data_IF_825201556777
#
_entry.id   IF_825201556777
#
_cell.length_a   1.000
_cell.length_b   1.000
_cell.length_c   1.000
_cell.angle_alpha   90.00
_cell.angle_beta   90.00
_cell.angle_gamma   90.00
#
_symmetry.space_group_name_H-M   'P 1'
#
loop_
_entity.id
_entity.type
_entity.pdbx_description
1 polymer ?
#
# COMPACT_ATOMS: atom_id res chain seq x y z
N UNK A 1 22.58 -8.65 10.18
CA UNK A 1 23.41 -8.32 9.12
C UNK A 1 22.40 -6.77 8.55
N UNK A 2 23.20 -6.25 7.64
CA UNK A 2 22.88 -4.71 7.73
C UNK A 2 22.27 -4.17 6.83
N UNK A 3 20.80 -3.99 7.22
CA UNK A 3 19.75 -3.63 6.66
C UNK A 3 20.27 -2.09 5.88
N UNK A 4 19.77 -1.42 4.22
CA UNK A 4 20.13 -0.77 3.81
C UNK A 4 19.60 0.95 4.60
N UNK A 5 18.59 0.66 5.59
CA UNK A 5 18.32 1.67 6.35
C UNK A 5 18.09 0.98 7.94
N UNK A 6 19.34 1.04 8.66
CA UNK A 6 19.35 0.42 9.75
C UNK A 6 18.48 1.11 10.93
N UNK A 7 18.60 2.59 10.80
CA UNK A 7 17.62 3.12 11.78
C UNK A 7 16.04 3.16 11.43
N UNK A 8 15.73 2.77 10.29
CA UNK A 8 14.49 2.71 10.09
C UNK A 8 13.94 1.09 10.52
N UNK A 9 14.76 0.19 10.65
CA UNK A 9 14.78 -1.44 10.89
C UNK A 9 14.47 -1.40 12.77
N UNK A 10 15.28 -0.56 12.91
CA UNK A 10 15.81 -0.54 14.36
C UNK A 10 14.50 -0.04 15.02
N UNK A 11 13.90 0.65 14.61
CA UNK A 11 12.62 1.98 15.13
C UNK A 11 11.58 0.92 14.53
N UNK A 12 11.36 -0.36 13.83
CA UNK A 12 10.31 -0.49 13.69
C UNK A 12 9.32 0.09 12.36
N UNK A 13 10.39 0.93 11.78
CA UNK A 13 9.54 1.82 11.18
C UNK A 13 9.86 1.85 9.44
N UNK A 14 10.40 0.46 8.88
CA UNK A 14 10.38 -0.20 7.69
C UNK A 14 10.84 -1.94 8.25
N UNK A 15 9.74 -2.56 7.60
CA UNK A 15 9.69 -4.25 7.92
C UNK A 15 9.23 -4.47 9.59
N UNK A 16 8.28 -3.03 10.59
CA UNK A 16 8.10 -3.36 11.54
C UNK A 16 6.57 -4.23 11.55
N UNK A 17 6.39 -5.35 12.16
CA UNK A 17 5.24 -6.18 12.45
C UNK A 17 5.10 -7.20 11.73
N UNK A 18 6.38 -7.81 10.90
CA UNK A 18 6.30 -8.96 10.49
C UNK A 18 6.24 -10.57 11.17
N UNK A 19 5.97 -11.20 10.87
CA UNK A 19 5.97 -12.63 11.56
C UNK A 19 7.01 -13.44 11.17
N UNK A 20 8.14 -14.04 12.49
CA UNK A 20 8.95 -14.52 12.52
C UNK A 20 8.71 -16.40 12.06
N UNK A 21 9.37 -16.52 10.97
CA UNK A 21 8.89 -18.23 10.86
C UNK A 21 10.71 -18.28 10.90
N UNK A 22 10.59 -19.53 12.41
CA UNK A 22 11.47 -20.39 12.56
C UNK A 22 11.63 -21.92 12.95
N UNK A 23 10.23 -22.21 12.93
CA UNK A 23 10.04 -23.68 13.09
C UNK A 23 10.47 -24.33 11.77
N UNK A 24 11.07 -25.41 11.76
CA UNK A 24 11.56 -26.07 10.35
C UNK A 24 10.29 -26.33 9.66
N UNK A 25 9.36 -27.39 9.96
CA UNK A 25 7.99 -27.52 8.82
C UNK A 25 7.30 -26.21 8.51
N UNK A 26 7.17 -24.99 8.73
CA UNK A 26 7.12 -23.61 8.15
C UNK A 26 8.15 -23.38 7.36
N UNK A 27 9.27 -23.42 7.57
CA UNK A 27 10.48 -23.36 6.42
C UNK A 27 10.43 -24.20 5.58
N UNK A 28 9.87 -25.58 5.33
CA UNK A 28 9.77 -26.49 4.70
C UNK A 28 8.86 -25.91 3.59
N UNK A 29 7.49 -25.91 4.33
CA UNK A 29 6.38 -25.43 3.59
C UNK A 29 7.17 -23.89 2.59
N UNK A 30 7.50 -23.16 3.11
CA UNK A 30 7.43 -22.26 2.43
C UNK A 30 8.84 -22.19 1.14
N UNK A 31 9.67 -23.50 1.17
CA UNK A 31 10.63 -23.84 0.35
C UNK A 31 10.26 -23.91 -0.80
N UNK A 32 8.71 -25.37 -0.46
CA UNK A 32 7.67 -25.59 -1.36
C UNK A 32 7.53 -25.03 -2.02
N UNK A 33 7.06 -23.49 -1.96
CA UNK A 33 6.51 -22.66 -2.70
C UNK A 33 7.43 -22.17 -3.11
N UNK A 34 8.40 -21.78 -3.16
CA UNK A 34 9.88 -21.35 -3.99
C UNK A 34 10.08 -22.35 -4.82
N UNK A 35 9.80 -23.49 -4.59
CA UNK A 35 10.25 -24.20 -5.51
C UNK A 35 9.45 -24.65 -6.58
N UNK A 36 7.97 -24.19 -6.24
CA UNK A 36 6.88 -24.48 -7.34
C UNK A 36 6.80 -23.41 -8.06
N UNK A 37 7.45 -22.04 -8.06
CA UNK A 37 7.83 -20.79 -8.63
C UNK A 37 8.95 -20.49 -9.61
N UNK A 38 9.66 -22.28 -8.99
CA UNK A 38 11.06 -22.28 -9.88
C UNK A 38 12.06 -21.49 -9.15
N UNK A 39 12.19 -21.13 -8.55
CA UNK A 39 12.81 -19.97 -7.26
C UNK A 39 13.92 -21.24 -6.50
N UNK A 40 15.06 -21.03 -6.19
CA UNK A 40 15.85 -21.46 -4.85
C UNK A 40 14.94 -21.86 -3.79
N UNK A 41 15.53 -22.35 -3.08
CA UNK A 41 15.33 -22.79 -1.50
C UNK A 41 15.51 -22.10 -0.66
N UNK A 42 15.41 -21.46 0.10
CA UNK A 42 16.36 -20.48 1.20
C UNK A 42 16.98 -21.74 2.24
N UNK A 43 18.40 -21.15 2.32
CA UNK A 43 19.19 -22.26 3.60
C UNK A 43 18.78 -21.21 4.88
N UNK A 44 18.25 -20.13 5.15
CA UNK A 44 17.88 -19.46 6.26
C UNK A 44 17.70 -20.47 7.18
N UNK A 45 18.08 -20.50 8.44
CA UNK A 45 17.67 -20.89 9.56
C UNK A 45 16.35 -20.27 10.30
N UNK A 46 16.14 -19.16 9.87
CA UNK A 46 14.76 -18.29 10.47
C UNK A 46 14.83 -17.18 9.44
N UNK A 47 13.36 -16.51 9.33
CA UNK A 47 13.63 -15.39 8.28
C UNK A 47 11.72 -14.82 8.93
N UNK A 48 11.48 -13.22 8.69
CA UNK A 48 10.28 -13.14 8.99
C UNK A 48 9.61 -12.87 7.23
N UNK A 49 8.17 -12.76 7.08
CA UNK A 49 7.58 -12.61 6.42
C UNK A 49 6.08 -11.15 6.72
N UNK A 50 6.11 -11.12 5.56
CA UNK A 50 4.95 -9.83 5.66
C UNK A 50 3.32 -10.02 5.04
N UNK A 51 2.42 -10.10 5.20
CA UNK A 51 1.15 -10.06 4.42
C UNK A 51 1.38 -11.15 3.68
N UNK A 52 1.59 -10.74 2.55
CA UNK A 52 1.53 -11.63 1.17
C UNK A 52 2.68 -12.96 0.90
N UNK A 53 3.81 -12.94 2.14
CA UNK A 53 4.58 -14.00 2.48
C UNK A 53 6.24 -13.64 1.99
N UNK A 54 5.81 -12.29 1.58
CA UNK A 54 7.34 -11.50 1.27
C UNK A 54 8.51 -11.35 2.33
N UNK A 55 9.49 -12.20 2.23
CA UNK A 55 10.69 -11.93 3.28
C UNK A 55 11.77 -11.16 2.73
N UNK A 56 12.37 -10.03 2.95
CA UNK A 56 13.40 -9.08 2.88
C UNK A 56 14.77 -9.90 3.43
N UNK A 57 14.77 -10.51 3.93
CA UNK A 57 15.89 -11.74 4.37
C UNK A 57 16.30 -12.46 3.19
N UNK A 58 15.19 -13.09 2.77
CA UNK A 58 15.31 -14.62 1.31
C UNK A 58 15.84 -13.19 0.11
N UNK A 59 14.83 -12.07 0.36
CA UNK A 59 15.25 -11.26 -1.20
C UNK A 59 17.08 -11.08 -1.02
N UNK A 60 17.24 -10.87 0.38
CA UNK A 60 18.71 -10.69 0.33
C UNK A 60 19.39 -11.93 0.14
N UNK A 61 19.09 -12.64 0.01
CA UNK A 61 19.83 -14.02 0.37
C UNK A 61 19.90 -14.62 -1.18
N UNK A 62 19.02 -14.13 -1.85
CA UNK A 62 18.40 -14.66 -3.39
C UNK A 62 19.02 -13.56 -4.55
N UNK A 63 19.43 -12.21 -3.57
CA UNK A 63 20.29 -10.67 -4.52
C UNK A 63 18.91 -10.34 -5.75
N UNK A 64 17.56 -10.59 -5.35
CA UNK A 64 16.08 -10.46 -5.67
C UNK A 64 15.61 -10.02 -4.76
N UNK A 65 15.09 -8.44 -4.76
CA UNK A 65 13.84 -7.84 -3.89
C UNK A 65 12.54 -8.46 -4.73
N UNK A 66 12.60 -8.50 -6.15
CA UNK A 66 11.08 -8.72 -6.99
C UNK A 66 10.90 -10.40 -7.10
N UNK A 67 11.64 -10.89 -6.31
CA UNK A 67 11.45 -12.88 -6.24
C UNK A 67 9.82 -12.63 -6.15
N UNK A 68 9.32 -12.01 -5.59
CA UNK A 68 7.60 -12.65 -5.68
C UNK A 68 6.87 -11.53 -6.21
N UNK A 69 7.31 -10.37 -6.91
CA UNK A 69 6.46 -9.11 -7.60
C UNK A 69 7.32 -9.56 -9.05
N UNK A 70 7.89 -10.13 -10.15
CA UNK A 70 8.53 -10.54 -10.91
C UNK A 70 7.56 -9.11 -12.13
N UNK A 71 8.92 -8.44 -12.86
CA UNK A 71 7.96 -7.16 -13.10
C UNK A 71 7.68 -6.23 -12.56
N UNK A 72 7.03 -6.37 -11.29
CA UNK A 72 6.26 -5.18 -10.44
C UNK A 72 4.81 -5.49 -10.83
N UNK A 73 4.38 -7.07 -11.38
CA UNK A 73 2.69 -7.23 -12.09
C UNK A 73 2.89 -8.65 -11.68
N UNK A 74 1.74 -9.47 -11.81
CA UNK A 74 1.25 -10.43 -11.18
C UNK A 74 2.04 -10.96 -10.07
N UNK A 75 1.34 -10.25 -9.18
CA UNK A 75 2.82 -10.60 -7.82
C UNK A 75 1.96 -12.32 -7.25
N UNK A 76 3.35 -12.47 -6.49
CA UNK A 76 2.80 -14.21 -5.89
C UNK A 76 3.00 -13.71 -4.58
N UNK A 77 2.01 -14.69 -4.25
CA UNK A 77 1.84 -14.80 -2.45
C UNK A 77 2.31 -16.01 -2.05
N UNK A 78 2.63 -16.15 -0.69
CA UNK A 78 2.93 -17.63 -0.02
C UNK A 78 1.64 -16.94 1.13
N UNK A 79 0.93 -17.99 1.73
CA UNK A 79 0.22 -17.86 3.28
C UNK A 79 0.59 -19.32 3.57
N UNK A 80 1.69 -19.32 4.56
CA UNK A 80 2.02 -20.00 5.35
C UNK A 80 1.01 -20.17 6.57
N UNK A 81 0.20 -18.79 7.09
CA UNK A 81 -0.62 -19.17 8.69
C UNK A 81 -1.60 -18.16 8.40
N UNK A 82 -3.06 -17.70 8.51
CA UNK A 82 -3.96 -17.34 9.20
C UNK A 82 -3.59 -16.57 9.50
N UNK A 83 -2.52 -15.67 10.65
CA UNK A 83 -1.93 -14.85 11.22
C UNK A 83 -1.32 -13.61 10.48
N UNK A 84 -0.97 -14.18 8.96
CA UNK A 84 -0.39 -13.34 7.97
C UNK A 84 -1.52 -12.00 7.71
N UNK A 85 -3.00 -12.23 7.71
CA UNK A 85 -3.60 -11.25 7.50
C UNK A 85 -3.81 -9.84 8.10
N UNK A 86 -3.24 -9.95 9.31
CA UNK A 86 -3.31 -9.11 9.99
C UNK A 86 -2.14 -7.80 9.55
N UNK A 87 -0.83 -8.83 9.17
CA UNK A 87 0.36 -8.32 8.90
C UNK A 87 0.52 -7.24 7.81
N UNK A 88 1.44 -6.08 7.52
CA UNK A 88 1.71 -5.22 6.67
C UNK A 88 2.02 -5.78 5.59
N UNK A 89 1.75 -4.99 4.00
CA UNK A 89 2.81 -5.19 3.24
C UNK A 89 3.98 -4.48 2.76
N UNK A 90 4.92 -5.10 2.45
CA UNK A 90 6.07 -4.00 2.87
C UNK A 90 6.51 -3.77 1.24
N UNK A 91 6.97 -4.65 0.31
CA UNK A 91 7.21 -4.09 -0.91
C UNK A 91 6.18 -4.66 -1.80
N UNK A 92 5.49 -4.44 -2.86
CA UNK A 92 4.87 -4.07 -3.66
C UNK A 92 4.71 -2.68 -5.06
N UNK A 93 4.81 -3.21 -6.12
CA UNK A 93 4.68 -2.18 -7.37
C UNK A 93 2.81 -1.19 -7.47
N UNK A 94 2.10 -2.15 -6.49
CA UNK A 94 0.61 -1.43 -6.43
C UNK A 94 0.17 -1.36 -4.67
N UNK A 95 -0.20 0.06 -4.83
CA UNK A 95 -0.60 0.37 -3.63
C UNK A 95 -1.85 -0.26 -3.04
N UNK A 96 -2.88 -0.72 -4.10
CA UNK A 96 -4.20 -1.57 -3.50
C UNK A 96 -3.75 -3.02 -2.95
N UNK A 97 -2.52 -3.89 -3.21
CA UNK A 97 -2.61 -5.14 -2.85
C UNK A 97 -2.43 -5.63 -1.27
N UNK A 98 -2.02 -4.47 -0.63
CA UNK A 98 -2.16 -4.54 0.46
C UNK A 98 -4.34 -5.12 1.15
N UNK A 99 -4.59 -4.15 0.64
CA UNK A 99 -6.48 -4.49 0.52
C UNK A 99 -6.61 -5.66 0.18
N UNK A 100 -6.66 -5.62 -1.36
CA UNK A 100 -6.64 -7.08 -1.96
C UNK A 100 -6.57 -8.41 -1.12
N UNK A 101 -5.18 -8.62 -0.78
CA UNK A 101 -5.11 -9.55 -0.05
C UNK A 101 -5.65 -9.79 2.02
N UNK A 102 -5.54 -8.45 2.12
CA UNK A 102 -6.11 -8.44 3.01
C UNK A 102 -8.35 -8.95 2.98
N UNK A 103 -8.78 -8.41 1.65
CA UNK A 103 -10.18 -8.69 1.38
C UNK A 103 -10.01 -10.00 1.10
N UNK A 104 -9.19 -10.69 0.56
CA UNK A 104 -9.02 -12.21 0.11
C UNK A 104 -8.93 -12.88 0.91
N UNK A 105 -8.18 -13.00 2.48
CA UNK A 105 -7.72 -13.32 2.89
C UNK A 105 -9.15 -13.56 4.09
N UNK A 106 -9.62 -12.43 4.41
CA UNK A 106 -11.05 -12.23 4.67
C UNK A 106 -12.17 -13.19 4.46
N UNK A 107 -12.23 -12.85 3.19
CA UNK A 107 -13.38 -13.40 3.04
C UNK A 107 -13.15 -15.50 2.31
N UNK A 108 -11.98 -15.65 2.52
CA UNK A 108 -11.67 -17.29 2.47
C UNK A 108 -11.10 -17.53 3.56
N UNK A 109 -11.20 -16.60 4.80
CA UNK A 109 -10.86 -17.28 5.96
C UNK A 109 -10.72 -18.62 6.32
N UNK A 110 -12.30 -19.25 6.37
CA UNK A 110 -12.68 -20.65 6.68
C UNK A 110 -11.45 -21.87 5.81
N UNK A 111 -11.14 -21.23 4.77
CA UNK A 111 -10.44 -22.22 3.56
C UNK A 111 -9.18 -21.88 3.94
N UNK A 112 -8.69 -20.84 4.15
CA UNK A 112 -7.22 -20.46 4.37
C UNK A 112 -6.59 -21.23 5.54
N UNK A 113 -7.43 -21.31 6.71
CA UNK A 113 -7.71 -21.47 8.01
C UNK A 113 -7.70 -22.83 7.97
N UNK A 114 -8.23 -23.95 7.42
CA UNK A 114 -8.17 -25.35 7.42
C UNK A 114 -6.64 -25.68 6.39
N UNK A 115 -6.41 -25.36 5.04
CA UNK A 115 -5.57 -25.34 4.75
C UNK A 115 -4.40 -25.23 4.80
N UNK A 116 -4.28 -24.29 5.66
CA UNK A 116 -3.00 -24.05 6.40
C UNK A 116 -2.14 -24.47 7.41
N UNK A 117 -3.53 -25.57 7.53
CA UNK A 117 -3.26 -26.68 9.22
C UNK A 117 -2.10 -27.57 8.66
N UNK A 118 -2.07 -27.92 7.25
CA UNK A 118 -1.30 -29.30 6.80
C UNK A 118 -0.57 -28.77 5.61
N UNK A 119 -1.11 -27.61 5.02
CA UNK A 119 -0.19 -27.32 3.66
C UNK A 119 0.43 -25.67 3.55
N UNK A 120 0.78 -25.49 2.67
CA UNK A 120 0.80 -24.05 2.20
C UNK A 120 -0.01 -23.28 1.08
N UNK A 121 -0.41 -22.22 1.29
CA UNK A 121 -1.23 -22.17 0.04
C UNK A 121 -0.13 -20.65 -0.45
N UNK A 122 -0.12 -21.01 -2.21
CA UNK A 122 0.77 -19.98 -2.79
C UNK A 122 0.24 -20.06 -3.90
N UNK A 123 0.41 -19.05 -4.88
CA UNK A 123 -0.30 -18.16 -6.00
C UNK A 123 0.29 -16.98 -6.49
N UNK A 124 -0.87 -16.50 -7.44
CA UNK A 124 -0.46 -15.52 -8.31
C UNK A 124 -2.01 -14.25 -8.13
N UNK A 125 -1.67 -13.18 -8.15
CA UNK A 125 -2.59 -12.41 -8.22
C UNK A 125 -2.42 -11.52 -9.37
N UNK A 126 -2.97 -12.68 -10.34
CA UNK A 126 -2.89 -12.43 -11.46
C UNK A 126 -4.12 -11.43 -12.37
N UNK A 127 -3.45 -10.40 -13.57
CA UNK A 127 -3.34 -9.53 -14.11
C UNK A 127 -3.77 -10.50 -15.68
N UNK A 128 -4.90 -9.37 -16.84
CA UNK A 128 -4.42 -9.82 -17.81
C UNK A 128 -3.56 -9.74 -18.49
N UNK A 129 -2.60 -8.90 -18.30
CA UNK A 129 -1.04 -8.60 -18.90
C UNK A 129 -0.01 -9.30 -18.13
N UNK A 130 0.57 -9.52 -18.83
CA UNK A 130 2.23 -10.58 -18.22
C UNK A 130 3.32 -9.28 -17.78
N UNK A 131 3.07 -8.21 -18.94
CA UNK A 131 4.49 -7.36 -18.62
C UNK A 131 3.56 -6.14 -18.64
N UNK A 132 4.18 -4.88 -18.26
CA UNK A 132 4.03 -3.81 -18.05
C UNK A 132 4.52 -3.02 -19.30
N UNK A 133 4.05 -2.49 -20.66
CA UNK A 133 5.02 -1.91 -21.62
C UNK A 133 4.74 -0.38 -22.02
N UNK A 134 3.77 0.15 -21.67
CA UNK A 134 2.88 1.26 -21.54
C UNK A 134 1.73 1.57 -20.90
N UNK A 135 1.10 2.49 -20.23
CA UNK A 135 -0.10 2.90 -19.77
C UNK A 135 -1.39 2.09 -20.21
N UNK A 136 -1.20 1.93 -21.31
CA UNK A 136 -2.79 1.10 -21.82
C UNK A 136 -2.81 -0.30 -21.42
N UNK A 137 -1.74 -0.75 -20.94
CA UNK A 137 -1.40 -2.37 -20.67
C UNK A 137 -2.12 -2.18 -19.07
N UNK A 138 -1.98 -1.00 -18.23
CA UNK A 138 -2.44 -0.76 -17.17
C UNK A 138 -3.80 -0.54 -16.87
N UNK A 139 -3.86 -0.02 -18.09
CA UNK A 139 -5.55 0.71 -18.11
C UNK A 139 -6.69 -0.80 -18.45
N UNK A 140 -6.30 -2.04 -19.27
CA UNK A 140 -6.54 -3.19 -19.67
C UNK A 140 -6.81 -3.73 -18.60
N UNK A 141 -6.41 -3.48 -17.02
CA UNK A 141 -6.19 -4.23 -15.75
C UNK A 141 -7.97 -3.77 -14.94
N UNK A 142 -8.96 -4.37 -15.33
CA UNK A 142 -10.05 -4.26 -14.57
C UNK A 142 -10.52 -4.69 -13.73
N UNK A 143 -10.05 -6.08 -13.22
CA UNK A 143 -10.12 -6.74 -12.35
C UNK A 143 -8.52 -7.80 -12.22
N UNK A 144 -8.82 -8.39 -10.99
CA UNK A 144 -7.63 -9.35 -10.70
C UNK A 144 -8.03 -10.60 -10.06
N UNK A 145 -7.69 -11.76 -10.60
CA UNK A 145 -8.08 -12.98 -9.95
C UNK A 145 -6.78 -13.50 -9.56
N UNK A 146 -6.93 -14.27 -8.13
CA UNK A 146 -6.87 -14.85 -7.19
C UNK A 146 -6.15 -16.35 -7.48
N UNK A 147 -5.25 -16.59 -8.59
CA UNK A 147 -4.55 -17.84 -8.57
C UNK A 147 -4.36 -18.46 -7.44
N UNK A 148 -5.04 -19.55 -6.80
CA UNK A 148 -4.68 -19.89 -5.66
C UNK A 148 -4.28 -21.39 -5.75
N UNK A 149 -2.91 -22.00 -5.20
CA UNK A 149 -2.31 -23.31 -5.69
C UNK A 149 -2.13 -23.97 -4.14
N UNK A 150 -2.37 -25.19 -3.94
CA UNK A 150 -1.13 -25.47 -2.44
C UNK A 150 -0.58 -26.83 -3.17
N UNK A 151 0.45 -26.90 -1.95
CA UNK A 151 1.76 -27.56 -2.50
C UNK A 151 1.64 -28.89 -2.65
N UNK A 152 0.68 -30.18 -2.14
CA UNK A 152 0.48 -30.93 -1.98
C UNK A 152 -0.95 -31.28 -2.86
N UNK A 153 -1.09 -30.11 -4.18
CA UNK A 153 -2.29 -30.14 -4.62
C UNK A 153 -3.94 -30.88 -4.37
N UNK A 154 -3.74 -30.42 -2.57
CA UNK A 154 -5.23 -30.84 -1.58
C UNK A 154 -6.49 -29.53 -2.84
N UNK A 155 -6.04 -28.63 -2.78
CA UNK A 155 -7.35 -27.95 -4.12
C UNK A 155 -7.60 -28.54 -5.05
N UNK A 156 -6.84 -29.42 -5.48
CA UNK A 156 -6.70 -30.03 -7.11
C UNK A 156 -7.55 -31.41 -7.16
N UNK A 157 -7.23 -31.92 -5.97
CA UNK A 157 -8.09 -33.31 -5.45
C UNK A 157 -9.31 -32.72 -4.21
N UNK A 158 -9.49 -31.95 -3.93
CA UNK A 158 -11.02 -31.52 -3.57
C UNK A 158 -11.48 -31.17 -4.49
N UNK A 159 -11.75 -30.86 -5.33
CA UNK A 159 -12.13 -30.52 -6.16
C UNK A 159 -12.68 -31.97 -7.48
N UNK A 160 -11.39 -32.78 -7.39
CA UNK A 160 -11.89 -33.85 -8.08
C UNK A 160 -12.74 -34.57 -7.28
N UNK A 161 -12.56 -34.61 -5.70
CA UNK A 161 -13.47 -35.12 -5.03
C UNK A 161 -14.84 -34.90 -4.64
N UNK A 162 -15.18 -33.40 -5.13
CA UNK A 162 -16.29 -32.76 -5.30
C UNK A 162 -16.94 -33.35 -6.65
N UNK A 163 -16.48 -33.34 -7.51
CA UNK A 163 -16.84 -34.26 -8.88
C UNK A 163 -17.79 -35.18 -8.79
N UNK A 164 -16.88 -36.25 -7.91
CA UNK A 164 -16.84 -37.60 -7.85
C UNK A 164 -18.27 -37.68 -7.01
N UNK A 165 -18.78 -36.85 -5.67
CA UNK A 165 -19.23 -36.65 -4.94
C UNK A 165 -21.08 -36.51 -5.77
N UNK A 166 -20.89 -35.22 -6.35
CA UNK A 166 -21.67 -34.97 -7.57
C UNK A 166 -22.31 -36.37 -8.42
N UNK A 167 -21.31 -36.87 -9.17
CA UNK A 167 -21.46 -38.29 -9.70
C UNK A 167 -21.99 -38.70 -8.92
N UNK A 168 -21.85 -38.92 -7.85
CA UNK A 168 -22.49 -40.22 -7.29
C UNK A 168 -23.95 -39.94 -6.81
N UNK A 169 -24.12 -38.48 -7.09
CA UNK A 169 -25.32 -37.72 -6.17
C UNK A 169 -26.46 -38.05 -7.52
N UNK A 170 -26.24 -37.99 -8.83
CA UNK A 170 -26.36 -37.74 -9.74
C UNK A 170 -26.99 -39.13 -11.02
N UNK A 171 -26.00 -39.66 -11.14
CA UNK A 171 -25.94 -40.80 -11.56
C UNK A 171 -26.20 -42.46 -10.95
N UNK A 172 -27.41 -42.84 -11.12
CA UNK A 172 -28.65 -43.61 -10.72
C UNK A 172 -27.50 -45.21 -10.36
N UNK A 173 -26.46 -45.51 -11.18
CA UNK A 173 -25.38 -46.43 -10.98
C UNK A 173 -24.36 -46.63 -10.01
N UNK A 174 -23.92 -45.21 -10.04
CA UNK A 174 -22.42 -44.35 -9.86
C UNK A 174 -22.12 -45.24 -9.07
N UNK A 175 -23.16 -45.69 -7.86
CA UNK A 175 -22.53 -46.17 -6.47
C UNK A 175 -22.33 -48.07 -7.01
N UNK A 176 -22.17 -48.07 -7.46
CA UNK A 176 -21.77 -49.72 -8.31
C UNK A 176 -20.44 -49.53 -8.79
N UNK A 177 -19.68 -48.60 -8.89
CA UNK A 177 -18.57 -48.47 -9.67
C UNK A 177 -17.15 -48.46 -8.63
N UNK A 178 -16.79 -49.13 -8.16
CA UNK A 178 -16.09 -49.89 -6.94
C UNK A 178 -14.84 -48.81 -7.17
N UNK A 179 -13.84 -48.50 -8.75
CA UNK A 179 -12.62 -48.09 -8.51
C UNK A 179 -13.20 -46.31 -8.54
N UNK A 180 -14.31 -46.07 -8.82
CA UNK A 180 -14.49 -44.90 -7.99
C UNK A 180 -15.08 -44.45 -7.03
N UNK A 181 -15.22 -45.60 -6.25
CA UNK A 181 -15.42 -45.21 -4.64
C UNK A 181 -14.00 -45.24 -3.87
N UNK A 182 -13.38 -45.77 -4.21
CA UNK A 182 -11.94 -46.35 -3.94
C UNK A 182 -11.45 -45.17 -4.00
N UNK A 183 -11.25 -44.62 -5.43
CA UNK A 183 -10.40 -43.13 -5.47
C UNK A 183 -10.98 -41.95 -4.97
N UNK A 184 -12.40 -41.84 -4.62
CA UNK A 184 -12.90 -41.42 -3.52
C UNK A 184 -12.32 -41.56 -2.30
N UNK A 185 -12.25 -42.23 -1.35
CA UNK A 185 -11.43 -42.72 -0.19
C UNK A 185 -10.53 -42.45 -0.59
N UNK A 186 -9.29 -42.46 -0.99
CA UNK A 186 -8.01 -42.12 -1.44
C UNK A 186 -7.79 -40.47 -1.28
N UNK A 187 -8.74 -40.10 -2.08
CA UNK A 187 -8.76 -38.38 -2.18
C UNK A 187 -9.36 -38.04 -0.62
N UNK A 188 -10.27 -38.32 -0.54
CA UNK A 188 -10.46 -37.94 1.41
C UNK A 188 -9.84 -38.22 2.41
N UNK A 189 -8.78 -39.31 1.82
CA UNK A 189 -7.69 -39.64 3.48
C UNK A 189 -6.55 -37.98 3.08
N UNK A 190 -6.38 -37.57 1.89
CA UNK A 190 -5.90 -36.27 1.57
C UNK A 190 -6.17 -34.56 2.25
N UNK A 191 -7.50 -34.66 1.65
CA UNK A 191 -8.39 -33.45 1.35
C UNK A 191 -9.00 -33.62 3.17
N UNK A 192 -9.80 -34.65 3.09
CA UNK A 192 -10.54 -34.34 4.45
C UNK A 192 -11.72 -34.39 4.52
N UNK A 193 -12.52 -33.94 5.13
CA UNK A 193 -14.13 -33.86 4.54
C UNK A 193 -14.48 -32.70 4.07
N UNK A 194 -14.57 -32.48 2.66
CA UNK A 194 -14.44 -31.39 1.78
C UNK A 194 -16.42 -31.11 1.90
N UNK A 195 -17.14 -31.71 2.67
CA UNK A 195 -18.47 -31.02 2.74
C UNK A 195 -19.02 -30.26 3.79
N UNK A 196 -18.02 -30.55 4.75
CA UNK A 196 -17.92 -29.16 6.22
C UNK A 196 -16.90 -28.21 6.09
N UNK A 197 -15.90 -28.52 5.28
CA UNK A 197 -14.92 -27.69 5.23
C UNK A 197 -14.80 -27.48 3.99
N UNK A 198 -15.17 -26.25 3.47
CA UNK A 198 -14.64 -25.59 2.05
C UNK A 198 -13.54 -25.15 2.12
N UNK A 199 -12.86 -25.88 1.01
CA UNK A 199 -11.10 -26.07 0.93
C UNK A 199 -10.62 -25.11 -0.30
N UNK A 200 -12.14 -24.82 -1.10
CA UNK A 200 -11.64 -23.92 -2.27
C UNK A 200 -12.14 -22.69 -1.68
N UNK A 201 -11.13 -21.97 -1.82
CA UNK A 201 -11.43 -20.15 -2.19
C UNK A 201 -12.50 -20.30 -3.29
N UNK A 202 -13.47 -19.31 -2.49
CA UNK A 202 -14.88 -18.99 -3.89
C UNK A 202 -14.87 -17.71 -4.05
N UNK A 203 -13.92 -16.45 -3.13
CA UNK A 203 -14.14 -14.91 -3.89
C UNK A 203 -12.76 -14.60 -4.44
N UNK A 204 -12.38 -15.19 -5.66
CA UNK A 204 -11.08 -14.74 -6.44
C UNK A 204 -11.15 -13.75 -6.91
N UNK A 205 -12.25 -13.14 -7.33
CA UNK A 205 -12.20 -11.59 -8.82
C UNK A 205 -12.26 -10.50 -7.75
N UNK A 206 -11.34 -9.72 -8.01
CA UNK A 206 -11.54 -8.09 -7.11
C UNK A 206 -10.96 -7.14 -8.42
N UNK A 207 -12.38 -5.98 -8.25
CA UNK A 207 -12.24 -4.72 -9.16
C UNK A 207 -11.17 -3.97 -8.81
N UNK A 208 -10.56 -3.16 -9.69
CA UNK A 208 -9.25 -2.42 -9.44
C UNK A 208 -9.79 -0.66 -9.45
N UNK A 209 -10.75 -0.36 -8.61
CA UNK A 209 -11.63 1.43 -9.01
C UNK A 209 -10.38 2.42 -8.94
N UNK A 210 -9.75 2.29 -8.29
CA UNK A 210 -8.42 3.62 -7.98
C UNK A 210 -6.86 2.90 -7.28
N UNK A 211 -5.96 3.19 -7.82
CA UNK A 211 -4.63 2.42 -7.24
C UNK A 211 -3.46 3.42 -7.91
N UNK A 212 -2.06 3.58 -7.23
CA UNK A 212 -1.08 4.03 -7.45
C UNK A 212 -0.24 2.64 -7.97
N UNK A 213 0.89 2.86 -9.00
CA UNK A 213 1.57 1.81 -9.43
C UNK A 213 3.39 2.58 -9.21
N UNK A 214 4.17 2.05 -9.04
CA UNK A 214 5.78 2.39 -9.06
C UNK A 214 5.89 2.57 -10.51
N UNK A 215 5.25 1.89 -11.66
CA UNK A 215 5.82 1.77 -13.01
C UNK A 215 5.77 3.29 -13.82
N UNK A 216 6.77 3.40 -14.68
CA UNK A 216 6.86 4.70 -15.16
C UNK A 216 7.12 5.55 -14.47
N UNK A 217 7.70 5.54 -13.27
CA UNK A 217 7.83 6.58 -11.85
C UNK A 217 7.13 7.13 -11.13
N UNK A 218 6.00 5.89 -10.83
CA UNK A 218 4.52 6.71 -10.07
C UNK A 218 3.62 7.20 -11.48
N UNK A 219 2.39 6.30 -11.36
CA UNK A 219 1.42 6.68 -11.56
C UNK A 219 -0.22 6.10 -11.04
N UNK A 220 -0.76 7.49 -10.91
CA UNK A 220 -2.11 7.25 -10.79
C UNK A 220 -3.08 7.28 -11.38
N UNK A 221 -3.70 5.68 -10.70
CA UNK A 221 -5.65 5.63 -11.74
C UNK A 221 -6.44 5.55 -10.97
N UNK A 222 -7.73 6.44 -11.50
CA UNK A 222 -8.82 6.58 -11.00
C UNK A 222 -9.96 6.48 -12.05
N UNK A 223 -11.09 5.22 -11.57
CA UNK A 223 -11.95 4.63 -12.78
C UNK A 223 -12.91 5.25 -12.11
N UNK A 224 -13.36 6.37 -12.86
CA UNK A 224 -15.07 6.89 -12.02
C UNK A 224 -16.17 6.33 -13.52
N UNK A 225 -17.22 6.60 -13.26
CA UNK A 225 -18.52 5.59 -14.08
C UNK A 225 -18.61 5.88 -15.69
N UNK A 226 -17.74 7.91 -15.64
CA UNK A 226 -18.02 8.02 -16.95
C UNK A 226 -16.48 8.44 -17.83
N UNK A 227 -15.75 8.26 -16.89
CA UNK A 227 -14.39 8.34 -17.47
C UNK A 227 -12.81 7.82 -16.50
N UNK A 228 -11.88 7.52 -16.94
CA UNK A 228 -10.74 7.39 -16.40
C UNK A 228 -9.69 8.06 -15.98
N UNK A 229 -9.16 8.83 -15.02
CA UNK A 229 -7.93 9.30 -14.69
C UNK A 229 -7.26 9.15 -14.68
N UNK A 230 -5.78 9.39 -15.38
CA UNK A 230 -4.58 8.94 -14.96
C UNK A 230 -3.44 10.03 -14.95
N UNK A 231 -3.14 9.94 -13.91
CA UNK A 231 -1.66 11.02 -13.26
C UNK A 231 -0.89 10.46 -12.80
N UNK A 232 0.24 11.04 -14.04
CA UNK A 232 1.73 10.63 -13.85
C UNK A 232 2.82 11.64 -14.56
N UNK A 233 4.21 11.25 -14.49
CA UNK A 233 4.73 11.98 -15.45
C UNK A 233 4.76 11.83 -16.95
N UNK A 234 4.18 13.00 -17.57
CA UNK A 234 4.22 13.09 -19.36
C UNK A 234 5.31 11.85 -19.98
N UNK A 235 6.02 11.88 -19.26
CA UNK A 235 7.17 11.42 -20.30
C UNK A 235 6.87 9.43 -20.28
N UNK A 236 6.16 9.35 -19.39
CA UNK A 236 5.98 7.84 -19.47
C UNK A 236 5.47 7.22 -20.44
N UNK A 237 5.63 6.36 -20.80
CA UNK A 237 5.12 5.55 -22.60
C UNK A 237 3.75 5.22 -22.50
N UNK A 238 3.29 5.67 -23.47
CA UNK A 238 1.64 5.67 -23.62
C UNK A 238 0.69 7.02 -22.86
N UNK A 239 1.56 7.87 -22.65
CA UNK A 239 1.20 9.22 -22.11
C UNK A 239 0.52 9.98 -22.85
N UNK A 240 -0.95 9.73 -23.45
CA UNK A 240 -1.91 9.55 -24.29
C UNK A 240 -1.54 9.12 -25.31
N UNK A 241 -2.25 7.98 -25.77
CA UNK A 241 -3.06 7.21 -26.67
C UNK A 241 -4.27 7.12 -26.47
N UNK A 242 -5.24 7.11 -27.88
CA UNK A 242 -6.19 6.47 -28.51
C UNK A 242 -7.72 7.11 -27.67
N UNK A 243 -7.97 7.38 -26.50
CA UNK A 243 -9.61 7.66 -26.59
C UNK A 243 -9.62 9.15 -25.44
N UNK A 244 -9.62 10.35 -25.98
CA UNK A 244 -9.75 11.24 -25.46
C UNK A 244 -10.88 11.55 -24.36
N UNK A 245 -12.14 11.10 -25.05
CA UNK A 245 -13.29 11.09 -24.36
C UNK A 245 -13.17 9.92 -22.91
N UNK A 246 -12.71 8.89 -22.80
CA UNK A 246 -12.84 7.88 -22.24
C UNK A 246 -11.61 8.14 -20.95
N UNK A 247 -10.64 8.58 -21.23
CA UNK A 247 -9.36 8.67 -20.45
C UNK A 247 -8.79 9.79 -20.31
N UNK A 248 -8.74 10.65 -19.51
CA UNK A 248 -8.06 11.81 -19.13
C UNK A 248 -6.57 11.66 -18.38
N UNK A 249 -5.72 12.07 -19.22
CA UNK A 249 -4.75 12.23 -18.79
C UNK A 249 -3.66 13.53 -18.23
N UNK A 250 -3.39 13.67 -16.83
CA UNK A 250 -3.14 14.81 -16.35
C UNK A 250 -1.90 14.50 -15.89
N UNK A 251 -1.00 15.82 -16.14
CA UNK A 251 0.48 15.92 -15.66
C UNK A 251 0.50 15.95 -14.16
N UNK A 252 1.42 14.98 -13.42
CA UNK A 252 1.52 14.99 -11.96
C UNK A 252 2.45 16.92 -11.50
N UNK A 253 3.28 17.45 -12.82
CA UNK A 253 3.44 18.43 -12.84
C UNK A 253 2.33 19.69 -12.91
N UNK A 254 1.09 19.46 -12.98
CA UNK A 254 0.27 20.59 -13.21
C UNK A 254 -0.92 20.58 -11.90
N UNK A 255 -0.24 21.12 -11.21
CA UNK A 255 -0.96 20.84 -9.40
C UNK A 255 -2.25 21.99 -9.62
N UNK A 256 -2.83 22.83 -10.75
CA UNK A 256 -3.92 23.31 -10.92
C UNK A 256 -4.96 22.12 -11.65
N UNK A 257 -4.62 21.80 -12.87
CA UNK A 257 -5.49 20.38 -13.27
C UNK A 257 -5.81 19.35 -12.25
N UNK A 258 -4.47 18.89 -11.98
CA UNK A 258 -4.74 17.71 -10.81
C UNK A 258 -5.81 18.31 -9.55
N UNK A 259 -5.59 19.02 -8.86
CA UNK A 259 -6.23 20.03 -7.83
C UNK A 259 -7.85 20.03 -8.25
N UNK A 260 -7.96 20.40 -9.62
CA UNK A 260 -9.99 20.95 -10.11
C UNK A 260 -9.95 19.39 -10.10
N UNK A 261 -9.15 18.38 -10.84
CA UNK A 261 -9.96 17.01 -10.52
C UNK A 261 -10.50 16.68 -9.43
N UNK A 262 -9.52 16.66 -8.25
CA UNK A 262 -9.95 15.82 -6.83
C UNK A 262 -10.84 16.71 -6.49
N UNK A 263 -10.84 17.80 -6.28
CA UNK A 263 -12.16 19.29 -6.37
C UNK A 263 -13.43 18.67 -6.83
N UNK A 264 -13.53 18.51 -8.27
CA UNK A 264 -14.70 18.19 -8.89
C UNK A 264 -15.15 17.08 -8.92
N UNK A 265 -14.02 16.08 -8.36
CA UNK A 265 -14.87 14.66 -7.84
C UNK A 265 -15.18 13.96 -6.56
N UNK A 266 -15.04 15.38 -5.97
CA UNK A 266 -15.57 15.33 -4.01
C UNK A 266 -14.49 14.38 -3.71
N UNK A 267 -13.57 14.16 -3.96
CA UNK A 267 -12.26 13.01 -2.99
C UNK A 267 -11.57 13.97 -2.47
N UNK A 268 -11.56 15.47 -2.22
CA UNK A 268 -10.51 16.39 -1.09
C UNK A 268 -11.75 17.01 -0.23
N UNK A 269 -11.53 17.59 1.14
CA UNK A 269 -12.23 18.07 1.73
C UNK A 269 -11.54 19.56 2.10
N UNK A 270 -12.34 20.43 1.58
CA UNK A 270 -11.65 21.79 1.55
C UNK A 270 -11.96 22.37 2.73
N UNK A 271 -10.54 23.59 3.50
CA UNK A 271 -10.42 23.83 4.48
C UNK A 271 -11.40 24.65 5.29
N UNK A 272 -12.34 24.26 6.26
CA UNK A 272 -13.52 24.30 6.90
C UNK A 272 -13.48 24.56 8.59
N UNK A 273 -13.93 25.32 9.07
CA UNK A 273 -13.54 25.94 10.23
C UNK A 273 -13.79 24.65 11.18
N UNK A 274 -15.08 23.94 10.75
CA UNK A 274 -14.90 22.23 11.58
C UNK A 274 -14.29 21.65 11.79
N UNK A 275 -13.44 21.55 11.08
CA UNK A 275 -12.08 20.00 10.87
C UNK A 275 -10.87 20.37 11.42
N UNK A 276 -10.50 22.04 10.52
CA UNK A 276 -9.03 22.42 10.35
C UNK A 276 -9.12 23.02 12.04
N UNK A 277 -9.88 23.65 13.15
CA UNK A 277 -9.64 23.90 13.87
C UNK A 277 -9.62 22.77 15.32
N UNK A 278 -10.45 21.81 14.99
CA UNK A 278 -10.22 20.44 16.06
C UNK A 278 -8.68 19.13 15.73
N UNK A 279 -8.72 19.66 14.26
CA UNK A 279 -7.22 18.48 13.48
C UNK A 279 -6.13 19.45 13.77
N UNK A 280 -5.36 20.76 13.98
CA UNK A 280 -4.48 20.85 14.40
C UNK A 280 -3.45 20.57 13.19
N UNK A 281 -4.27 20.66 11.66
CA UNK A 281 -4.06 20.12 10.66
C UNK A 281 -2.87 21.84 9.99
N UNK A 282 -3.43 23.04 9.96
CA UNK A 282 -2.55 23.00 9.37
C UNK A 282 -1.03 23.76 10.47
N UNK A 283 -1.21 23.58 11.92
CA UNK A 283 -0.23 23.46 12.57
C UNK A 283 0.87 22.28 12.53
N UNK A 284 -0.04 21.42 12.00
CA UNK A 284 1.15 19.97 11.50
C UNK A 284 2.01 20.31 10.48
N UNK A 285 1.42 20.97 8.98
CA UNK A 285 1.96 21.46 8.09
C UNK A 285 2.86 22.62 7.78
N UNK A 286 2.18 23.52 8.75
CA UNK A 286 3.54 24.76 8.90
C UNK A 286 4.73 24.19 9.92
N UNK A 287 4.25 23.46 10.92
CA UNK A 287 5.46 22.68 11.74
C UNK A 287 7.08 21.76 10.74
N UNK A 288 6.02 21.18 9.58
CA UNK A 288 6.93 20.31 8.34
C UNK A 288 7.78 21.12 7.49
N UNK A 289 6.98 22.67 7.16
CA UNK A 289 7.55 23.14 6.49
C UNK A 289 8.82 24.38 6.82
N UNK A 290 8.56 24.55 8.36
CA UNK A 290 9.67 24.91 8.77
C UNK A 290 10.75 24.32 9.14
N UNK A 291 10.72 22.75 8.90
CA UNK A 291 11.38 21.62 9.63
C UNK A 291 12.15 21.45 8.48
N UNK A 292 11.63 21.10 6.96
CA UNK A 292 12.34 21.19 6.08
C UNK A 292 13.35 23.06 5.41
N UNK A 293 12.78 23.56 6.07
CA UNK A 293 13.50 24.90 5.44
C UNK A 293 14.76 24.84 6.37
N UNK A 294 14.55 24.21 7.81
CA UNK A 294 15.99 24.63 8.51
C UNK A 294 16.51 23.57 7.89
N UNK A 295 16.15 22.28 7.17
CA UNK A 295 17.21 21.22 6.54
C UNK A 295 17.56 22.00 5.49
N UNK A 296 17.15 22.75 4.75
CA UNK A 296 17.90 23.24 3.99
C UNK A 296 18.70 24.34 4.13
N UNK A 297 18.40 25.22 4.51
CA UNK A 297 19.50 26.41 5.53
C UNK A 297 20.89 25.66 6.06
N UNK A 298 21.12 24.52 7.28
CA UNK A 298 21.33 24.12 8.00
C UNK A 298 21.11 22.31 8.17
N UNK A 299 21.94 22.16 6.96
CA UNK A 299 22.24 20.00 6.49
C UNK A 299 22.25 19.47 7.30
N UNK A 300 23.49 19.41 8.28
CA UNK A 300 24.60 19.26 9.38
C UNK A 300 23.71 19.63 10.65
N UNK A 301 23.11 20.51 10.85
CA UNK A 301 21.94 20.85 12.21
C UNK A 301 21.69 19.75 12.82
N UNK A 302 21.92 19.41 13.52
CA UNK A 302 20.92 18.49 14.98
C UNK A 302 19.76 18.98 15.36
N UNK A 303 18.72 18.18 15.26
CA UNK A 303 17.58 18.43 15.76
C UNK A 303 16.94 18.22 16.82
N UNK A 304 17.25 16.99 17.03
CA UNK A 304 17.06 16.13 18.30
C UNK A 304 16.32 16.71 19.18
N UNK A 305 17.35 17.83 19.61
CA UNK A 305 17.11 18.55 20.90
C UNK A 305 16.64 19.98 20.91
N UNK A 306 15.37 20.52 19.64
CA UNK A 306 14.78 21.23 19.48
C UNK A 306 13.62 21.64 19.69
N UNK A 307 13.42 22.64 20.99
CA UNK A 307 12.31 22.93 21.46
C UNK A 307 11.41 23.97 20.46
N UNK A 308 10.06 24.23 21.25
CA UNK A 308 9.21 25.44 20.52
C UNK A 308 9.94 26.66 20.10
N UNK A 309 10.66 26.85 21.49
CA UNK A 309 11.18 28.13 21.61
C UNK A 309 12.32 28.60 20.53
N UNK A 310 13.19 27.27 20.78
CA UNK A 310 13.97 27.90 19.66
C UNK A 310 13.92 27.61 17.97
N UNK A 311 12.49 27.07 17.92
CA UNK A 311 11.86 27.07 16.67
C UNK A 311 11.55 28.23 15.87
N UNK A 312 10.60 29.33 17.36
CA UNK A 312 10.31 30.75 17.15
C UNK A 312 11.36 31.41 16.67
N UNK A 313 12.51 31.74 17.65
CA UNK A 313 13.88 32.40 18.22
C UNK A 313 14.56 32.09 15.93
N UNK A 314 14.69 30.53 15.85
CA UNK A 314 14.97 30.41 14.40
C UNK A 314 14.16 31.26 13.07
N UNK A 315 12.96 31.09 13.32
CA UNK A 315 11.90 31.69 12.31
C UNK A 315 12.08 33.13 12.40
N UNK A 316 12.06 33.72 13.42
CA UNK A 316 12.23 35.26 13.58
C UNK A 316 14.07 35.32 13.03
N UNK A 317 14.74 35.26 13.00
CA UNK A 317 16.42 35.01 12.85
C UNK A 317 16.40 35.05 11.09
N UNK A 318 15.48 33.73 10.64
CA UNK A 318 15.24 33.63 9.55
C UNK A 318 13.91 34.28 8.42
N UNK A 319 13.59 35.35 9.12
CA UNK A 319 12.09 35.49 8.59
C UNK A 319 12.23 35.94 6.80
N UNK A 320 13.48 36.64 6.57
CA UNK A 320 13.76 36.36 4.82
C UNK A 320 13.40 35.13 4.20
N UNK A 321 14.08 34.56 4.25
CA UNK A 321 14.08 32.89 3.98
C UNK A 321 12.84 32.35 3.84
N UNK A 322 11.80 32.83 4.96
CA UNK A 322 10.78 32.39 5.26
C UNK A 322 9.54 33.06 4.40
N UNK A 323 9.89 34.21 4.10
CA UNK A 323 8.75 35.03 3.37
C UNK A 323 8.88 34.58 1.92
N UNK A 324 10.36 34.52 1.77
CA UNK A 324 10.46 33.97 0.38
C UNK A 324 9.69 32.92 -0.25
N UNK A 325 10.05 31.72 0.68
CA UNK A 325 9.49 30.44 0.27
C UNK A 325 7.61 30.63 0.61
N UNK A 326 7.39 31.53 1.09
CA UNK A 326 6.05 32.12 1.10
C UNK A 326 4.79 30.80 2.10
N UNK A 327 5.36 29.56 2.05
CA UNK A 327 4.02 28.53 2.47
C UNK A 327 3.73 28.83 3.81
N UNK A 328 5.10 29.01 4.69
CA UNK A 328 4.42 29.23 6.23
C UNK A 328 3.88 30.62 6.60
N UNK A 329 4.25 31.74 5.51
CA UNK A 329 3.37 33.11 6.08
C UNK A 329 1.58 32.36 5.17
N UNK A 330 1.36 32.21 4.20
CA UNK A 330 0.21 31.30 3.64
C UNK A 330 -0.37 30.46 4.64
N UNK A 331 0.05 29.43 5.34
CA UNK A 331 -0.63 28.73 6.03
C UNK A 331 -1.05 29.41 7.20
N UNK A 332 -0.30 30.36 7.93
CA UNK A 332 -0.95 31.59 8.97
C UNK A 332 -1.65 32.43 8.32
N UNK A 333 -1.72 32.72 7.26
CA UNK A 333 -2.89 33.75 6.94
C UNK A 333 -3.69 32.86 6.80
N UNK A 334 -3.78 31.46 5.87
CA UNK A 334 -5.25 30.56 5.77
C UNK A 334 -5.87 30.28 7.14
N UNK A 335 -5.30 30.40 8.34
CA UNK A 335 -5.80 29.59 9.68
C UNK A 335 -6.34 31.09 10.20
N UNK A 336 -5.61 32.15 10.20
CA UNK A 336 -6.44 33.48 10.36
C UNK A 336 -8.05 33.70 9.64
N UNK A 337 -8.13 33.01 8.24
CA UNK A 337 -8.91 33.87 7.72
C UNK A 337 -9.89 32.56 8.06
N UNK A 338 -9.83 31.21 8.09
CA UNK A 338 -10.58 30.16 8.37
C UNK A 338 -11.20 30.48 9.80
N UNK A 339 -11.15 30.95 11.20
CA UNK A 339 -11.21 31.72 12.14
C UNK A 339 -12.23 32.83 11.83
N UNK A 340 -11.61 33.87 10.98
CA UNK A 340 -12.85 35.34 10.55
C UNK A 340 -13.63 34.88 10.51
N UNK A 341 -13.57 33.96 8.86
CA UNK A 341 -14.59 33.94 7.66
C UNK A 341 -15.04 32.32 8.11
N UNK A 342 -14.48 31.38 8.57
CA UNK A 342 -15.24 29.92 8.59
C UNK A 342 -14.62 28.96 7.74
N UNK A 343 -14.32 30.01 6.29
CA UNK A 343 -13.32 28.59 5.58
C UNK A 343 -12.30 30.09 4.70
N UNK A 344 -11.48 29.06 3.71
CA UNK A 344 -10.15 29.37 2.93
C UNK A 344 -11.40 29.49 1.05
N UNK A 345 -10.88 30.67 0.45
CA UNK A 345 -11.54 30.51 -0.66
C UNK A 345 -10.30 30.21 -1.59
N UNK A 346 -10.36 28.92 -2.26
CA UNK A 346 -9.13 27.97 -2.76
C UNK A 346 -8.84 28.74 -4.28
N UNK A 347 -9.95 29.77 -5.03
CA UNK A 347 -9.45 29.98 -6.40
C UNK A 347 -8.61 31.11 -6.34
N UNK A 348 -8.36 31.80 -5.85
CA UNK A 348 -7.13 32.91 -5.16
C UNK A 348 -5.95 32.29 -4.91
N UNK A 349 -6.03 30.97 -4.61
CA UNK A 349 -4.89 30.32 -3.77
C UNK A 349 -3.59 30.28 -4.56
N UNK A 350 -2.70 30.15 -4.99
CA UNK A 350 -1.34 29.80 -6.28
C UNK A 350 -1.34 27.65 -5.88
N UNK A 351 -1.88 27.32 -7.25
CA UNK A 351 -2.08 25.94 -7.34
C UNK A 351 -1.61 24.88 -6.60
N UNK A 352 -0.39 24.68 -5.88
CA UNK A 352 0.64 24.30 -5.34
C UNK A 352 0.41 24.50 -3.76
N UNK A 353 -0.10 25.80 -3.51
CA UNK A 353 -0.66 25.92 -2.19
C UNK A 353 -1.78 25.41 -1.68
N UNK A 354 -2.76 24.73 -2.64
CA UNK A 354 -3.87 24.65 -2.22
C UNK A 354 -3.93 23.02 -1.68
N UNK A 355 -2.72 22.24 -2.03
CA UNK A 355 -2.40 20.95 -1.63
C UNK A 355 -1.99 20.67 0.05
N UNK A 356 -1.64 22.41 0.75
CA UNK A 356 -1.38 22.57 2.02
C UNK A 356 -2.54 22.56 2.89
N UNK A 357 -3.63 22.97 2.44
CA UNK A 357 -4.72 23.56 3.58
C UNK A 357 -5.80 22.03 2.77
N UNK A 358 -6.01 21.19 2.44
CA UNK A 358 -7.02 19.96 2.08
C UNK A 358 -5.78 18.75 2.45
N UNK A 359 -7.14 17.89 2.56
CA UNK A 359 -6.63 16.26 2.76
C UNK A 359 -7.98 15.15 2.03
N UNK A 360 -7.65 14.32 1.96
CA UNK A 360 -8.44 13.60 1.38
C UNK A 360 -10.17 13.93 1.78
N UNK A 361 -11.23 14.03 1.49
CA UNK A 361 -12.38 13.38 1.80
C UNK A 361 -12.42 12.03 2.94
N UNK A 362 -12.50 11.74 4.16
CA UNK A 362 -12.42 11.13 4.99
C UNK A 362 -13.51 9.56 4.45
N UNK A 363 -14.86 9.68 4.35
CA UNK A 363 -16.17 8.74 4.30
C UNK A 363 -16.08 8.33 2.62
N UNK A 364 -14.87 9.56 1.23
CA UNK A 364 -14.67 8.89 0.20
C UNK A 364 -13.56 7.44 -0.01
N UNK A 365 -14.29 6.39 -1.44
CA UNK A 365 -13.52 5.00 -1.17
C UNK A 365 -11.93 5.10 -1.44
N UNK A 366 -11.79 6.67 -2.29
CA UNK A 366 -10.11 6.89 -2.70
C UNK A 366 -9.38 7.56 -1.46
N UNK A 367 -9.95 7.93 -0.14
CA UNK A 367 -9.25 8.33 0.37
C UNK A 367 -7.68 8.67 1.16
N UNK A 368 -7.25 6.90 0.97
CA UNK A 368 -6.06 6.89 1.28
C UNK A 368 -4.86 6.92 -0.15
N UNK A 369 -5.78 6.71 -1.32
CA UNK A 369 -5.00 6.93 -2.19
C UNK A 369 -5.10 8.53 -2.79
N UNK A 370 -5.97 9.11 -2.32
CA UNK A 370 -6.05 10.88 -2.95
C UNK A 370 -4.92 11.49 -1.60
N UNK A 371 -4.86 10.94 -1.01
CA UNK A 371 -3.87 11.43 0.30
C UNK A 371 -2.23 11.23 -0.03
N UNK A 372 -2.11 9.83 -0.74
CA UNK A 372 -0.75 9.28 -1.46
C UNK A 372 -0.95 10.57 -2.45
N UNK A 373 -1.34 10.47 -3.15
CA UNK A 373 -1.20 11.98 -4.34
C UNK A 373 -1.14 13.16 -3.84
N UNK A 374 -1.93 13.47 -2.62
CA UNK A 374 -1.72 14.90 -2.10
C UNK A 374 -0.06 14.91 -1.07
N UNK A 375 0.22 13.82 -0.82
CA UNK A 375 1.55 13.78 -0.20
C UNK A 375 2.67 14.07 -1.39
N UNK A 376 2.83 13.79 -2.63
CA UNK A 376 3.80 13.96 -3.10
C UNK A 376 3.56 15.37 -3.89
N UNK A 377 2.48 16.24 -3.76
CA UNK A 377 2.20 18.16 -3.82
C UNK A 377 3.18 18.47 -2.69
N UNK A 378 3.13 18.19 -1.25
CA UNK A 378 3.83 18.12 0.25
C UNK A 378 4.97 17.82 0.22
N UNK A 379 6.26 17.70 -0.24
CA UNK A 379 7.26 16.91 0.01
C UNK A 379 7.70 17.49 1.33
N UNK A 380 7.83 18.18 1.73
CA UNK A 380 8.03 19.33 2.86
C UNK A 380 7.43 18.04 4.55
N UNK A 381 6.25 17.57 4.06
CA UNK A 381 5.35 16.79 5.38
C UNK A 381 6.15 15.40 5.18
N UNK A 382 7.19 14.63 5.68
CA UNK A 382 7.69 13.21 5.61
C UNK A 382 6.49 12.66 6.41
N UNK A 383 6.10 13.16 7.49
CA UNK A 383 4.97 12.22 8.09
C UNK A 383 4.05 12.25 7.26
N UNK A 384 2.88 12.69 6.49
CA UNK A 384 2.03 12.63 5.61
C UNK A 384 2.74 11.49 4.74
N UNK A 385 4.29 11.69 3.81
CA UNK A 385 4.84 10.55 3.07
C UNK A 385 4.84 9.50 3.94
N UNK A 386 5.28 9.30 5.23
CA UNK A 386 5.71 8.07 5.95
C UNK A 386 4.07 7.15 6.00
N UNK A 387 3.16 7.87 6.03
CA UNK A 387 1.52 7.60 6.18
C UNK A 387 0.99 6.57 5.02
N UNK A 388 1.28 7.44 3.98
CA UNK A 388 0.34 7.13 2.76
C UNK A 388 1.44 7.25 1.55
N UNK A 389 2.60 7.46 1.22
CA UNK A 389 3.27 7.09 0.23
C UNK A 389 4.70 6.63 1.15
N UNK A 390 4.84 5.64 1.00
CA UNK A 390 5.92 4.34 1.56
C UNK A 390 7.03 4.53 1.07
N UNK A 391 6.47 4.44 -0.91
CA UNK A 391 7.53 4.52 -1.15
C UNK A 391 9.00 5.84 -1.76
N UNK A 392 7.39 6.90 -1.74
CA UNK A 392 8.07 8.50 -2.24
C UNK A 392 8.58 8.50 -0.86
N UNK A 393 8.67 8.19 0.48
CA UNK A 393 9.03 8.86 1.78
C UNK A 393 10.30 7.67 1.85
N UNK A 394 10.39 6.61 1.51
CA UNK A 394 12.14 5.86 1.38
C UNK A 394 12.81 6.58 0.70
N UNK A 395 12.23 6.20 -0.95
CA UNK A 395 13.54 7.26 -1.95
C UNK A 395 13.85 8.66 -1.40
N UNK A 396 13.24 9.58 -0.63
CA UNK A 396 13.73 10.76 -0.15
C UNK A 396 14.64 10.43 0.94
N UNK A 397 14.24 9.76 2.01
CA UNK A 397 14.95 9.08 3.20
C UNK A 397 16.41 8.78 2.41
N UNK A 398 16.68 8.07 1.58
CA UNK A 398 17.76 7.32 1.17
C UNK A 398 19.08 8.93 0.72
N UNK A 399 18.05 9.63 -0.08
CA UNK A 399 19.18 10.99 -0.22
C UNK A 399 19.19 11.78 1.58
N UNK A 400 19.16 11.61 2.50
CA UNK A 400 18.92 12.54 3.53
C UNK A 400 20.24 12.28 4.41
N UNK A 401 20.50 13.01 5.19
CA UNK A 401 22.07 13.75 5.68
C UNK A 401 21.78 12.54 7.05
N UNK A 402 22.77 12.10 7.68
CA UNK A 402 22.55 11.13 8.72
C UNK A 402 21.56 11.90 9.83
N UNK A 403 22.24 13.00 10.12
CA UNK A 403 21.52 14.07 10.92
C UNK A 403 20.11 14.27 11.23
N UNK A 404 19.86 14.36 9.56
CA UNK A 404 18.07 14.61 9.57
C UNK A 404 17.57 13.20 9.46
N UNK A 405 17.95 12.05 9.28
CA UNK A 405 17.81 10.89 8.93
C UNK A 405 17.36 10.06 10.92
N UNK A 406 18.12 10.92 11.92
CA UNK A 406 17.50 10.78 12.62
C UNK A 406 16.75 11.73 13.72
N UNK A 407 16.95 12.72 13.03
CA UNK A 407 15.61 13.51 13.15
C UNK A 407 14.56 13.14 12.77
N UNK A 408 14.28 12.66 11.17
CA UNK A 408 12.51 12.32 10.23
C UNK A 408 12.10 10.94 11.63
N UNK A 409 13.49 9.98 12.05
CA UNK A 409 12.84 8.92 13.05
C UNK A 409 12.36 9.27 13.80
N UNK A 410 12.69 10.29 15.18
CA UNK A 410 12.53 10.56 15.99
C UNK A 410 10.89 11.46 15.80
N UNK A 411 10.50 12.22 15.13
CA UNK A 411 9.75 13.06 15.01
C UNK A 411 8.44 11.58 14.99
N UNK A 412 8.62 10.97 13.82
CA UNK A 412 7.63 9.76 13.59
C UNK A 412 7.47 9.04 14.49
N UNK A 413 8.71 8.53 15.37
CA UNK A 413 7.92 8.07 16.59
C UNK A 413 7.31 9.18 17.83
N UNK A 414 7.42 10.17 18.16
CA UNK A 414 6.86 11.24 19.25
C UNK A 414 5.31 11.46 18.46
N UNK A 415 5.12 11.34 17.17
CA UNK A 415 3.93 12.29 16.53
C UNK A 415 3.16 10.95 16.23
N UNK A 416 3.43 10.18 14.97
CA UNK A 416 2.63 8.88 14.46
C UNK A 416 2.44 7.56 15.00
N UNK A 417 3.43 7.04 15.40
CA UNK A 417 4.04 5.42 15.86
C UNK A 417 3.21 5.88 17.66
N UNK A 418 3.23 6.56 18.29
CA UNK A 418 2.38 7.02 19.47
C UNK A 418 1.30 6.59 19.82
N UNK A 419 0.16 6.82 18.28
CA UNK A 419 -0.99 6.50 18.73
C UNK A 419 -1.91 6.37 16.71
N UNK A 420 -1.12 5.77 16.31
CA UNK A 420 -1.50 5.55 14.69
C UNK A 420 -2.52 5.82 14.30
N UNK A 421 -3.95 5.61 15.21
CA UNK A 421 -5.42 5.51 14.76
C UNK A 421 -6.28 7.01 14.96
N UNK A 422 -5.31 7.65 16.34
CA UNK A 422 -5.75 8.89 16.91
C UNK A 422 -5.03 10.01 15.86
N UNK A 423 -3.65 10.00 15.35
CA UNK A 423 -3.04 11.01 14.97
C UNK A 423 -3.97 10.97 13.64
N UNK A 424 -4.43 9.56 12.73
CA UNK A 424 -5.04 9.53 11.61
C UNK A 424 -6.30 9.99 11.30
N UNK A 425 -6.84 9.77 12.66
CA UNK A 425 -8.77 10.19 13.06
C UNK A 425 -8.43 11.38 13.01
N UNK A 426 -7.26 12.09 13.87
CA UNK A 426 -7.19 14.00 13.93
C UNK A 426 -7.26 14.33 12.92
N UNK A 427 -6.10 14.06 12.32
CA UNK A 427 -5.87 14.92 10.56
C UNK A 427 -6.17 14.56 9.55
N UNK A 428 -6.90 13.12 9.14
CA UNK A 428 -7.25 12.47 8.36
C UNK A 428 -8.68 12.42 8.42
N UNK A 429 -8.95 12.35 8.92
CA UNK A 429 -10.75 11.78 9.42
C UNK A 429 -10.68 10.57 9.63
N UNK A 430 -9.71 9.26 8.82
CA UNK A 430 -9.84 7.99 8.96
C UNK A 430 -9.66 7.33 10.04
N UNK A 431 -10.58 6.42 9.92
CA UNK A 431 -11.18 5.62 10.77
C UNK A 431 -10.74 4.35 10.46
N UNK A 432 -9.95 2.99 10.96
CA UNK A 432 -9.55 2.18 10.50
C UNK A 432 -10.65 0.91 9.57
#
# INVERSE_FOLDING_TARGET
MSSKFPLLRDNALIYGRLLPVEEPHLIERYNKALKAFGLKATKLKSFEIDRTGFSPQIAEECEDYDYLDPNGINRRFIILTPGQRDLPVVHTAFSNTSQLMFEFMSKNQRAIDALTIKDVIYGEIEDSVSKVEDIEDLLSINQVEFRVLSAEDVLGKAAELGKLVDRLKQEPDAWRDDKMLEQMVELAKVCGDIRENTLVPDQVIFRHNAYWTSHFGGLYVFVDPDATTVIGDPAAPGFRRSRPWQVSYLSIHDADKVFRFLAGTGRIELPRASWIESSGYLEHRAEMVVRSLIREAEPKRNLSDTDKVWLQTWMHSNADMINRDGNFPFLNAAKREIRQVGQLRLEDVFPQQRFLVVRAKPDHPDAWLTNRLISDFVPSDFVSRYVFNKQGFYKDYEGFSQPWREHVVDILKTTYLKDKVAFRTRLYGLTD
#
